data_IF_716736317546
#
_entry.id   IF_716736317546
#
_cell.length_a   1.000
_cell.length_b   1.000
_cell.length_c   1.000
_cell.angle_alpha   90.00
_cell.angle_beta   90.00
_cell.angle_gamma   90.00
#
_symmetry.space_group_name_H-M   'P 1'
#
loop_
_entity.id
_entity.type
_entity.pdbx_description
1 polymer ?
#
# COMPACT_ATOMS: atom_id res chain seq x y z
N UNK A 1 -20.28 7.73 6.50
CA UNK A 1 -20.68 8.50 5.55
C UNK A 1 -20.47 8.20 4.05
N UNK A 2 -19.28 7.43 3.95
CA UNK A 2 -19.12 6.81 2.75
C UNK A 2 -20.64 5.74 2.03
N UNK A 3 -21.09 4.85 2.64
CA UNK A 3 -21.84 3.93 2.16
C UNK A 3 -23.14 4.97 1.83
N UNK A 4 -23.44 6.07 1.89
CA UNK A 4 -24.21 6.96 1.33
C UNK A 4 -23.97 7.51 -0.05
N UNK A 5 -22.65 7.51 -0.62
CA UNK A 5 -22.02 7.55 -1.59
C UNK A 5 -22.28 6.58 -2.42
N UNK A 6 -22.46 5.35 -2.48
CA UNK A 6 -22.51 3.86 -3.05
C UNK A 6 -23.96 3.08 -2.59
N UNK A 7 -24.33 3.45 -4.03
CA UNK A 7 -25.68 2.64 -3.62
C UNK A 7 -26.03 1.30 -3.08
N UNK A 8 -26.91 0.79 -2.14
CA UNK A 8 -26.57 -0.57 -1.36
C UNK A 8 -26.36 -1.79 -2.38
N UNK A 9 -26.55 -2.09 -3.82
CA UNK A 9 -25.82 -2.63 -5.08
C UNK A 9 -24.84 -3.43 -4.66
N UNK A 10 -23.58 -2.14 -4.57
CA UNK A 10 -22.55 -2.39 -4.33
C UNK A 10 -21.66 -2.77 -2.77
N UNK A 11 -22.38 -3.32 -2.31
CA UNK A 11 -22.34 -4.04 -0.78
C UNK A 11 -21.83 -5.20 -0.64
N UNK A 12 -21.03 -5.77 -0.30
CA UNK A 12 -21.23 -7.37 -0.13
C UNK A 12 -21.10 -7.47 1.17
N UNK A 13 -21.47 -8.55 1.97
CA UNK A 13 -21.71 -9.46 3.60
C UNK A 13 -20.54 -10.02 3.21
N UNK A 14 -19.50 -10.16 3.59
CA UNK A 14 -18.66 -11.89 3.87
C UNK A 14 -18.71 -11.81 5.46
N UNK A 15 -17.92 -13.69 5.82
CA UNK A 15 -17.92 -13.67 7.01
C UNK A 15 -16.90 -15.03 6.67
N UNK A 16 -16.14 -15.30 7.93
CA UNK A 16 -15.29 -16.46 7.73
C UNK A 16 -15.46 -16.74 9.08
N UNK A 17 -15.00 -18.07 9.41
CA UNK A 17 -14.80 -18.73 10.60
C UNK A 17 -13.23 -19.61 10.66
N UNK A 18 -12.70 -19.54 11.64
CA UNK A 18 -11.96 -19.88 11.84
C UNK A 18 -11.56 -21.43 12.34
N UNK A 19 -11.14 -22.40 11.42
CA UNK A 19 -11.50 -23.79 11.44
C UNK A 19 -10.92 -24.18 12.90
N UNK A 20 -9.76 -23.61 13.81
CA UNK A 20 -8.95 -24.24 14.36
C UNK A 20 -9.01 -23.72 15.76
N UNK A 21 -10.06 -22.46 15.93
CA UNK A 21 -10.55 -22.19 17.05
C UNK A 21 -12.08 -21.47 17.46
N UNK A 22 -12.38 -21.89 16.09
CA UNK A 22 -14.15 -21.72 15.97
C UNK A 22 -14.23 -20.14 16.26
N UNK A 23 -13.30 -18.97 16.22
CA UNK A 23 -13.75 -17.81 15.74
C UNK A 23 -13.88 -17.28 14.37
N UNK A 24 -15.18 -16.16 14.78
CA UNK A 24 -16.28 -15.62 13.87
C UNK A 24 -15.67 -14.21 13.44
N UNK A 25 -15.43 -14.12 12.01
CA UNK A 25 -14.75 -12.87 11.24
C UNK A 25 -15.98 -12.51 10.82
N UNK A 26 -16.88 -11.52 10.58
CA UNK A 26 -18.03 -10.52 9.68
C UNK A 26 -17.39 -8.81 9.29
N UNK A 27 -17.38 -9.02 7.81
CA UNK A 27 -17.30 -7.96 7.36
C UNK A 27 -17.85 -7.16 6.38
N UNK A 28 -18.49 -6.05 5.57
CA UNK A 28 -18.67 -5.68 4.68
C UNK A 28 -17.48 -5.23 3.89
N UNK A 29 -17.96 -5.22 2.57
CA UNK A 29 -17.64 -5.28 1.18
C UNK A 29 -17.62 -3.97 0.83
N UNK A 30 -17.05 -2.88 0.37
CA UNK A 30 -18.14 -1.38 -0.34
C UNK A 30 -17.18 -1.35 -1.47
N UNK A 31 -17.40 -1.96 -3.31
CA UNK A 31 -16.97 -1.77 -3.88
C UNK A 31 -17.13 -0.11 -4.43
N UNK A 32 -15.73 0.34 -4.94
CA UNK A 32 -15.65 1.72 -5.37
C UNK A 32 -15.77 1.97 -6.94
N UNK A 33 -16.77 2.84 -7.38
CA UNK A 33 -17.11 2.83 -8.96
C UNK A 33 -16.01 3.83 -9.53
N UNK A 34 -15.52 3.34 -10.58
CA UNK A 34 -14.47 3.32 -11.60
C UNK A 34 -13.84 5.31 -11.33
N UNK A 35 -15.30 6.24 -11.11
CA UNK A 35 -15.07 7.60 -10.84
C UNK A 35 -14.14 7.60 -9.39
N UNK A 36 -14.50 7.07 -8.55
CA UNK A 36 -13.88 7.46 -7.38
C UNK A 36 -12.59 6.06 -7.22
N UNK A 37 -12.62 5.05 -7.82
CA UNK A 37 -11.00 4.23 -7.37
C UNK A 37 -10.32 4.78 -8.48
N UNK A 38 -10.65 6.02 -9.98
CA UNK A 38 -9.72 5.98 -10.45
C UNK A 38 -8.94 4.87 -11.33
N UNK A 39 -10.05 4.49 -11.65
CA UNK A 39 -9.70 2.88 -12.29
C UNK A 39 -8.99 1.76 -11.95
N UNK A 40 -8.21 2.00 -10.57
CA UNK A 40 -7.60 1.13 -9.77
C UNK A 40 -8.91 0.12 -8.86
N UNK A 41 -8.52 -1.22 -8.82
CA UNK A 41 -9.02 -2.03 -8.26
C UNK A 41 -9.26 -2.22 -6.34
N UNK A 42 -10.33 -0.81 -6.39
CA UNK A 42 -10.29 -0.77 -4.74
C UNK A 42 -11.62 -1.02 -4.08
N UNK A 43 -11.66 -1.60 -3.35
CA UNK A 43 -12.65 -1.79 -2.52
C UNK A 43 -12.19 -1.05 -0.84
N UNK A 44 -13.43 -1.14 -0.25
CA UNK A 44 -13.35 -0.45 1.65
C UNK A 44 -13.79 -1.76 2.23
N UNK A 45 -13.11 -2.18 2.86
CA UNK A 45 -13.93 -3.45 4.29
C UNK A 45 -14.31 -2.66 5.38
N UNK A 46 -14.75 -2.96 5.95
CA UNK A 46 -15.37 -2.39 7.12
C UNK A 46 -15.73 -3.65 8.01
N UNK A 47 -15.04 -4.32 9.07
CA UNK A 47 -15.17 -5.61 9.71
C UNK A 47 -16.43 -5.09 10.82
N UNK A 48 -17.18 -5.81 11.22
CA UNK A 48 -18.40 -5.93 11.91
C UNK A 48 -18.62 -6.99 13.08
N UNK A 49 -17.47 -7.78 13.00
CA UNK A 49 -17.82 -9.06 14.12
C UNK A 49 -16.09 -9.63 13.91
N UNK A 50 -15.51 -9.70 15.09
CA UNK A 50 -14.47 -10.31 15.51
C UNK A 50 -12.90 -9.32 15.11
N UNK A 51 -11.90 -9.53 14.98
CA UNK A 51 -10.61 -8.87 14.50
C UNK A 51 -9.66 -10.32 13.50
N UNK A 52 -8.72 -9.49 13.24
CA UNK A 52 -7.37 -9.95 12.98
C UNK A 52 -6.72 -10.39 13.77
N UNK A 53 -6.50 -11.25 13.42
CA UNK A 53 -5.25 -11.93 15.13
C UNK A 53 -3.93 -11.39 14.45
N UNK A 54 -2.66 -10.77 15.53
CA UNK A 54 -1.93 -10.49 14.90
C UNK A 54 -0.88 -11.59 15.55
N UNK A 55 -0.23 -11.68 14.82
CA UNK A 55 1.16 -12.58 14.90
C UNK A 55 2.51 -11.85 15.51
N UNK A 56 2.69 -12.52 16.26
CA UNK A 56 3.83 -11.66 16.86
C UNK A 56 4.96 -12.82 16.09
N UNK A 57 6.38 -12.56 15.77
CA UNK A 57 7.43 -13.42 15.81
C UNK A 57 8.38 -12.83 16.36
N UNK A 58 9.60 -13.28 16.37
CA UNK A 58 10.72 -13.48 17.17
C UNK A 58 11.85 -12.93 16.31
N UNK A 59 11.48 -13.58 15.08
CA UNK A 59 12.97 -13.05 13.73
C UNK A 59 12.35 -12.08 13.29
N UNK A 60 13.71 -11.69 13.62
CA UNK A 60 13.42 -9.92 12.81
C UNK A 60 13.95 -9.75 11.14
N UNK A 61 14.03 -10.96 10.52
CA UNK A 61 14.18 -11.08 9.07
C UNK A 61 12.75 -10.72 8.37
N UNK A 62 11.27 -11.09 8.79
CA UNK A 62 10.46 -11.28 8.35
C UNK A 62 10.12 -10.01 8.32
N UNK A 63 9.01 -9.51 7.44
CA UNK A 63 8.40 -8.37 7.38
C UNK A 63 7.29 -8.84 8.55
N UNK A 64 7.37 -7.29 8.87
CA UNK A 64 6.65 -6.58 10.19
C UNK A 64 5.12 -5.61 9.48
N UNK A 65 5.23 -4.72 8.29
CA UNK A 65 4.15 -4.23 7.93
C UNK A 65 4.50 -4.00 6.66
N UNK A 66 3.51 -3.16 6.23
CA UNK A 66 3.44 -2.60 4.69
C UNK A 66 3.80 -1.18 5.33
N UNK A 67 4.85 -0.90 4.65
CA UNK A 67 5.05 0.65 5.03
C UNK A 67 4.40 1.69 4.13
N UNK A 68 4.70 1.24 2.72
CA UNK A 68 3.87 2.05 1.58
C UNK A 68 4.04 1.43 0.38
N UNK A 69 2.68 1.86 -0.35
CA UNK A 69 1.96 1.53 -1.30
C UNK A 69 2.51 2.84 -2.77
N UNK A 70 2.83 2.89 -3.55
CA UNK A 70 2.88 3.89 -4.77
C UNK A 70 2.14 3.30 -5.85
N UNK A 71 1.50 4.73 -6.39
CA UNK A 71 0.57 4.99 -7.16
C UNK A 71 0.96 5.96 -8.16
N UNK A 72 1.16 5.72 -9.81
CA UNK A 72 1.51 6.45 -10.53
C UNK A 72 0.26 7.08 -10.40
N UNK A 73 0.30 8.79 -11.02
CA UNK A 73 -0.83 9.05 -11.77
C UNK A 73 0.19 10.05 -12.56
N UNK A 74 -1.30 10.67 -13.63
CA UNK A 74 -1.15 11.97 -14.67
C UNK A 74 -1.70 12.62 -13.67
N UNK A 75 -2.78 12.98 -12.50
CA UNK A 75 -3.41 14.13 -12.48
C UNK A 75 -3.11 13.72 -10.92
N UNK A 76 -2.18 14.46 -9.95
CA UNK A 76 -2.26 14.72 -8.60
C UNK A 76 -3.38 15.36 -8.19
N UNK A 77 -3.84 16.67 -9.11
CA UNK A 77 -4.75 17.41 -8.36
C UNK A 77 -6.19 16.55 -7.77
N UNK A 78 -6.74 15.88 -9.01
CA UNK A 78 -8.10 15.08 -9.04
C UNK A 78 -7.68 13.99 -8.38
N UNK A 79 -6.72 13.31 -8.19
CA UNK A 79 -6.22 12.31 -7.11
C UNK A 79 -6.08 13.02 -5.97
N UNK A 80 -5.91 14.07 -5.12
CA UNK A 80 -5.74 15.00 -4.13
C UNK A 80 -7.52 14.99 -3.60
N UNK A 81 -8.21 15.43 -4.56
CA UNK A 81 -9.80 15.84 -4.30
C UNK A 81 -10.28 14.85 -3.64
N UNK A 82 -10.04 13.32 -4.34
CA UNK A 82 -10.56 12.21 -3.87
C UNK A 82 -10.15 11.44 -2.51
N UNK A 83 -9.30 11.66 -2.39
CA UNK A 83 -8.35 11.11 -1.79
C UNK A 83 -8.10 12.00 -0.17
N UNK A 84 -8.49 13.36 -0.10
CA UNK A 84 -7.90 13.84 0.42
C UNK A 84 -9.37 14.38 1.51
N UNK A 85 -10.21 15.10 0.13
CA UNK A 85 -11.62 15.49 0.10
C UNK A 85 -12.82 14.62 0.17
N UNK A 86 -12.96 13.69 -0.46
CA UNK A 86 -13.97 12.70 -0.34
C UNK A 86 -13.24 11.38 0.64
N UNK A 87 -12.73 10.63 0.48
CA UNK A 87 -11.72 9.92 1.47
C UNK A 87 -11.58 9.92 3.03
N UNK A 88 -11.18 11.61 3.05
CA UNK A 88 -10.88 12.17 3.92
C UNK A 88 -9.37 11.26 4.83
N UNK A 89 -8.67 10.97 3.62
CA UNK A 89 -7.24 10.59 4.29
C UNK A 89 -6.12 11.71 4.00
N UNK A 90 -5.28 11.74 5.42
CA UNK A 90 -4.44 12.82 5.22
C UNK A 90 -3.52 13.09 4.33
N UNK A 91 -3.44 13.95 3.66
CA UNK A 91 -2.47 14.40 2.84
C UNK A 91 -1.24 14.82 3.47
N UNK A 92 0.00 14.05 4.00
CA UNK A 92 0.76 14.49 4.90
C UNK A 92 1.88 15.34 4.24
N UNK A 93 2.18 15.18 2.72
CA UNK A 93 3.25 15.79 2.24
C UNK A 93 3.10 16.06 0.87
N UNK A 94 3.42 17.26 0.24
CA UNK A 94 3.25 17.29 -1.08
C UNK A 94 4.33 18.05 -1.43
N UNK A 95 5.10 17.52 -2.53
CA UNK A 95 6.40 18.28 -2.73
C UNK A 95 6.64 17.76 -3.81
N UNK A 96 7.89 18.18 -4.71
CA UNK A 96 8.49 18.29 -5.99
C UNK A 96 9.66 17.73 -5.47
N UNK A 97 10.05 16.53 -6.19
CA UNK A 97 11.66 16.15 -6.29
C UNK A 97 12.17 16.79 -7.57
N UNK A 98 13.12 17.52 -6.83
CA UNK A 98 13.83 18.45 -8.11
C UNK A 98 14.59 17.54 -9.10
N UNK A 99 15.66 16.41 -8.69
CA UNK A 99 15.96 15.58 -9.13
C UNK A 99 15.31 14.67 -10.35
N UNK A 100 14.39 14.35 -9.58
CA UNK A 100 13.58 14.07 -10.77
C UNK A 100 12.40 14.44 -11.38
N UNK A 101 12.29 15.39 -11.25
CA UNK A 101 11.01 16.93 -11.83
C UNK A 101 9.29 16.26 -11.47
N UNK A 102 9.44 15.38 -10.63
CA UNK A 102 8.14 14.86 -9.94
C UNK A 102 7.35 15.15 -8.90
N UNK A 103 6.54 15.68 -9.30
CA UNK A 103 5.29 15.80 -8.04
C UNK A 103 5.63 14.65 -7.33
N UNK A 104 5.56 14.67 -5.92
CA UNK A 104 5.14 13.48 -5.26
C UNK A 104 3.98 14.06 -4.00
N UNK A 105 3.12 12.70 -3.64
CA UNK A 105 2.13 13.34 -2.61
C UNK A 105 2.21 11.86 -1.36
N UNK A 106 2.07 12.33 -0.09
CA UNK A 106 2.10 11.39 0.59
C UNK A 106 0.82 11.58 1.25
N UNK A 107 -0.12 10.57 1.53
CA UNK A 107 -1.17 9.84 2.10
C UNK A 107 -1.10 9.59 3.16
N UNK A 108 -1.59 9.52 4.55
CA UNK A 108 -1.06 8.79 6.01
C UNK A 108 -2.70 7.89 5.95
N UNK A 109 -2.80 6.90 5.40
CA UNK A 109 -3.63 6.20 6.97
C UNK A 109 -2.89 6.12 8.14
N UNK A 110 -3.66 5.14 8.91
CA UNK A 110 -2.96 4.52 9.86
C UNK A 110 -1.75 4.07 10.38
N UNK A 111 -1.53 3.26 9.44
CA UNK A 111 -0.03 2.45 9.28
C UNK A 111 0.84 2.83 8.03
N UNK A 112 -0.09 2.52 7.28
CA UNK A 112 0.71 2.59 5.72
C UNK A 112 0.31 3.91 5.10
N UNK A 113 1.71 4.31 4.54
CA UNK A 113 1.59 5.45 3.45
C UNK A 113 1.28 5.34 2.11
N UNK A 114 0.25 5.91 1.62
CA UNK A 114 -0.09 5.83 0.08
C UNK A 114 0.80 7.14 -0.64
N UNK A 115 2.24 6.87 -1.63
CA UNK A 115 3.30 7.73 -2.11
C UNK A 115 2.37 7.48 -3.66
N UNK A 116 2.10 8.74 -4.16
CA UNK A 116 1.76 8.72 -5.00
C UNK A 116 2.70 9.74 -5.98
N UNK A 117 3.17 9.16 -7.25
CA UNK A 117 4.06 10.00 -8.30
C UNK A 117 3.34 10.82 -9.33
N UNK A 118 3.34 11.76 -9.27
CA UNK A 118 2.61 12.53 -11.14
C UNK A 118 3.66 11.77 -12.06
N UNK A 119 3.24 11.26 -13.18
CA UNK A 119 3.43 11.07 -14.60
C UNK A 119 3.01 11.93 -15.54
N UNK A 120 2.88 13.19 -15.96
CA UNK A 120 2.41 13.99 -16.87
C UNK A 120 2.84 13.24 -17.82
N UNK A 121 3.68 12.92 -18.50
CA UNK A 121 3.75 12.28 -19.83
C UNK A 121 3.67 10.61 -19.92
N UNK A 122 2.84 9.85 -18.68
CA UNK A 122 2.08 8.56 -19.27
C UNK A 122 0.85 9.04 -20.27
N UNK A 123 1.29 7.51 -20.76
CA UNK A 123 -0.27 7.08 -22.07
C UNK A 123 -1.37 7.30 -21.48
N UNK A 124 -1.30 6.88 -20.30
CA UNK A 124 -2.77 6.13 -20.25
C UNK A 124 -3.00 7.31 -19.43
N UNK A 125 -4.79 7.50 -19.17
CA UNK A 125 -5.08 8.15 -17.98
C UNK A 125 -5.43 7.50 -16.78
N UNK A 126 -5.57 6.01 -16.70
CA UNK A 126 -5.73 5.57 -15.53
C UNK A 126 -4.47 5.57 -14.61
N UNK A 127 -4.59 5.66 -12.87
CA UNK A 127 -3.81 5.56 -12.32
C UNK A 127 -3.46 3.91 -11.93
N UNK A 128 -2.21 3.71 -11.60
CA UNK A 128 -1.61 2.22 -11.54
C UNK A 128 -0.73 1.96 -10.30
N UNK A 129 -1.58 0.88 -9.78
CA UNK A 129 -0.40 0.79 -8.79
C UNK A 129 0.51 0.15 -8.70
N UNK A 130 2.11 0.85 -8.39
CA UNK A 130 3.35 0.27 -9.72
C UNK A 130 3.81 -0.20 -8.39
N UNK A 131 4.29 -0.21 -7.20
CA UNK A 131 5.46 -1.41 -6.06
C UNK A 131 4.53 -1.13 -4.67
N UNK A 132 5.50 -1.65 -4.06
CA UNK A 132 5.31 -2.00 -2.08
C UNK A 132 6.03 -1.56 -1.90
N UNK A 133 6.37 -1.18 -0.85
CA UNK A 133 7.60 -1.27 0.03
C UNK A 133 7.12 -1.92 1.56
N UNK A 134 7.76 -3.17 2.03
CA UNK A 134 8.10 -3.63 3.21
C UNK A 134 8.91 -3.68 4.44
N UNK A 135 8.03 -3.27 5.65
CA UNK A 135 9.56 -2.99 6.94
C UNK A 135 9.50 -3.82 7.59
N UNK A 136 10.89 -4.09 7.64
CA UNK A 136 11.33 -5.40 8.33
C UNK A 136 12.37 -4.81 9.57
N UNK A 137 12.23 -5.93 10.87
CA UNK A 137 13.24 -4.84 12.22
C UNK A 137 14.67 -5.17 11.75
N UNK A 138 15.11 -5.95 10.60
CA UNK A 138 16.46 -6.31 10.53
C UNK A 138 16.58 -6.10 9.05
N UNK A 139 17.48 -4.89 8.24
CA UNK A 139 17.26 -5.51 6.70
C UNK A 139 18.54 -6.10 6.63
N UNK A 140 19.56 -6.11 7.41
CA UNK A 140 20.35 -6.93 7.60
C UNK A 140 20.32 -8.72 7.65
N UNK A 141 19.26 -8.95 8.23
CA UNK A 141 18.65 -10.46 8.76
C UNK A 141 17.84 -10.56 7.37
N UNK A 142 17.37 -10.14 6.81
CA UNK A 142 16.14 -9.94 5.66
C UNK A 142 16.45 -10.37 4.57
N UNK A 143 17.98 -9.26 4.52
CA UNK A 143 18.41 -9.58 3.24
C UNK A 143 19.49 -10.63 2.62
N UNK A 144 19.86 -11.11 3.98
CA UNK A 144 20.38 -12.17 4.12
C UNK A 144 19.63 -13.21 4.07
N UNK A 145 18.70 -13.83 4.23
CA UNK A 145 17.72 -14.70 4.49
C UNK A 145 17.37 -14.95 2.84
N UNK A 146 17.20 -13.52 2.21
CA UNK A 146 16.03 -13.59 1.05
C UNK A 146 17.46 -14.26 -0.29
N UNK A 147 19.29 -13.90 0.30
CA UNK A 147 19.96 -13.98 -0.66
C UNK A 147 20.23 -15.62 -0.16
N UNK A 148 20.46 -15.77 1.06
CA UNK A 148 20.47 -17.75 1.13
C UNK A 148 19.74 -18.56 0.87
N UNK A 149 18.24 -18.12 0.03
CA UNK A 149 16.98 -18.59 -0.32
C UNK A 149 17.03 -18.44 -2.08
N UNK A 150 18.03 -17.91 -2.29
CA UNK A 150 18.24 -17.54 -4.03
C UNK A 150 17.28 -16.32 -4.37
N UNK A 151 16.65 -15.64 -4.00
CA UNK A 151 16.18 -14.14 -4.25
C UNK A 151 17.08 -13.70 -4.89
N UNK A 152 17.26 -12.84 -5.75
CA UNK A 152 17.87 -11.69 -6.37
C UNK A 152 17.37 -10.43 -5.87
N UNK A 153 18.31 -9.94 -4.42
CA UNK A 153 18.49 -8.76 -4.04
C UNK A 153 19.18 -7.65 -4.07
N UNK A 154 18.94 -6.38 -4.21
CA UNK A 154 19.95 -5.25 -4.30
C UNK A 154 20.84 -4.98 -2.96
N UNK A 155 22.14 -4.39 -3.51
CA UNK A 155 22.67 -4.30 -1.87
C UNK A 155 22.18 -3.36 -1.55
N UNK A 156 21.88 -3.31 0.32
CA UNK A 156 21.44 -2.72 1.02
C UNK A 156 22.06 -0.90 0.77
N UNK A 157 21.03 -0.01 0.99
CA UNK A 157 21.56 1.32 0.59
C UNK A 157 20.97 2.19 1.54
N UNK A 158 21.37 3.75 1.22
CA UNK A 158 20.85 4.53 2.09
C UNK A 158 19.53 4.61 1.26
N UNK A 159 18.23 5.16 2.07
CA UNK A 159 17.10 5.05 1.21
C UNK A 159 16.51 7.00 1.28
N UNK A 160 15.90 7.80 0.23
CA UNK A 160 14.88 8.73 0.55
C UNK A 160 14.80 9.81 1.59
N UNK A 161 14.64 9.16 2.34
CA UNK A 161 14.75 9.29 3.92
C UNK A 161 15.94 9.41 4.72
N UNK A 162 15.92 9.87 4.77
CA UNK A 162 17.22 10.49 6.07
C UNK A 162 17.37 9.34 6.64
N UNK A 163 18.47 8.56 7.21
CA UNK A 163 18.54 7.58 8.56
C UNK A 163 17.82 6.06 7.88
N UNK A 164 17.08 6.26 7.25
CA UNK A 164 16.39 4.85 6.07
C UNK A 164 17.37 3.92 5.53
N UNK A 165 17.76 2.68 5.86
CA UNK A 165 18.40 1.46 4.99
C UNK A 165 17.30 0.94 4.05
N UNK A 166 17.42 0.74 2.89
CA UNK A 166 16.65 0.31 1.57
C UNK A 166 17.63 -0.65 0.28
N UNK A 167 16.52 -1.79 0.42
CA UNK A 167 16.84 -3.00 -0.39
C UNK A 167 15.61 -3.37 -1.45
N UNK A 168 16.20 -3.13 -2.83
CA UNK A 168 15.05 -3.56 -3.83
C UNK A 168 15.15 -5.34 -4.06
N UNK A 169 13.91 -5.91 -4.19
CA UNK A 169 13.56 -7.72 -4.08
C UNK A 169 13.63 -7.43 -5.80
N UNK A 170 13.90 -7.81 -6.76
CA UNK A 170 14.57 -8.12 -8.28
C UNK A 170 13.97 -9.58 -8.39
N UNK A 171 13.42 -10.21 -7.73
CA UNK A 171 13.00 -12.00 -7.73
C UNK A 171 11.89 -12.15 -7.09
N UNK A 172 11.00 -12.93 -8.00
CA UNK A 172 9.85 -13.41 -6.90
C UNK A 172 8.77 -12.89 -6.37
N UNK A 173 8.60 -11.65 -7.36
CA UNK A 173 7.62 -10.69 -7.11
C UNK A 173 6.61 -10.55 -7.80
N UNK A 174 6.79 -11.40 -8.87
CA UNK A 174 5.44 -11.39 -9.93
C UNK A 174 5.12 -10.13 -10.16
N UNK A 175 6.95 -9.94 -10.78
CA UNK A 175 7.03 -8.01 -11.42
C UNK A 175 6.47 -7.31 -10.98
N UNK A 176 6.33 -7.11 -9.39
CA UNK A 176 5.81 -5.74 -9.26
C UNK A 176 7.10 -5.13 -8.29
N UNK A 177 7.30 -3.96 -8.31
CA UNK A 177 8.59 -3.72 -7.60
C UNK A 177 8.52 -3.23 -6.21
N UNK A 178 9.59 -4.19 -5.49
CA UNK A 178 9.22 -4.18 -4.20
C UNK A 178 10.40 -3.83 -3.39
N UNK A 179 10.31 -3.00 -2.36
CA UNK A 179 11.55 -2.34 -1.18
C UNK A 179 11.32 -3.07 -0.08
N UNK A 180 12.13 -3.63 0.70
CA UNK A 180 12.73 -3.52 1.57
C UNK A 180 12.86 -1.93 2.34
N UNK A 181 12.33 -1.82 3.57
CA UNK A 181 12.72 -1.07 4.08
C UNK A 181 12.76 -1.14 6.01
#
# INVERSE_FOLDING_TARGET
MIARLVGSEMCIRDRAINDINGEKRKWKNIFLPKKLSRDLFVFIIQHTEGSLTKYERDDKSFVRSLDHVVINTQDADDFTSIYRDIYKIRLALDTTIEHWKRRMLFFRTNATTIEVIEEKDKKESADELWGLAWEVDSIEDAHKRLVDNNVEVTPIKEGLKKGTLVATIKSHTSNVPTLLI
#
